data_IF_422762338642
#
_entry.id   IF_422762338642
#
_cell.length_a   1.000
_cell.length_b   1.000
_cell.length_c   1.000
_cell.angle_alpha   90.00
_cell.angle_beta   90.00
_cell.angle_gamma   90.00
#
_symmetry.space_group_name_H-M   'P 1'
#
loop_
_entity.id
_entity.type
_entity.pdbx_description
1 polymer ?
#
# COMPACT_ATOMS: atom_id res chain seq x y z
N UNK A 1 -18.08 59.88 5.81
CA UNK A 1 -18.13 58.71 5.13
C UNK A 1 -17.41 58.20 6.17
N UNK A 2 -17.29 57.60 7.20
CA UNK A 2 -16.68 56.24 7.81
C UNK A 2 -17.25 54.96 7.95
N UNK A 3 -16.46 53.96 6.82
CA UNK A 3 -16.95 52.78 6.77
C UNK A 3 -16.28 52.38 8.44
N UNK A 4 -16.70 52.06 9.17
CA UNK A 4 -16.17 51.36 10.24
C UNK A 4 -16.42 49.64 10.37
N UNK A 5 -15.48 49.18 9.68
CA UNK A 5 -15.40 47.58 9.35
C UNK A 5 -15.28 46.98 10.69
N UNK A 6 -16.22 46.38 11.37
CA UNK A 6 -16.36 45.95 12.65
C UNK A 6 -15.78 44.08 12.44
N UNK A 7 -14.75 44.14 12.85
CA UNK A 7 -13.55 43.26 12.91
C UNK A 7 -14.20 42.37 14.03
N UNK A 8 -15.49 41.67 13.72
CA UNK A 8 -15.85 40.60 14.77
C UNK A 8 -14.50 39.50 15.25
N UNK A 9 -14.89 39.51 16.61
CA UNK A 9 -14.20 39.09 17.26
C UNK A 9 -13.98 37.58 17.35
N UNK A 10 -12.84 36.66 16.70
CA UNK A 10 -13.13 35.70 16.75
C UNK A 10 -12.78 35.16 18.41
N UNK A 11 -13.63 34.06 18.69
CA UNK A 11 -13.94 33.48 19.40
C UNK A 11 -12.40 32.39 20.20
N UNK A 12 -11.89 32.68 20.94
CA UNK A 12 -10.52 31.46 21.22
C UNK A 12 -10.67 29.94 21.05
N UNK A 13 -12.08 29.51 21.41
CA UNK A 13 -12.41 28.40 21.05
C UNK A 13 -12.18 28.20 19.17
N UNK A 14 -12.57 29.36 18.62
CA UNK A 14 -12.51 28.82 16.68
C UNK A 14 -10.88 28.97 16.53
N UNK A 15 -9.82 29.46 16.88
CA UNK A 15 -8.40 29.85 17.48
C UNK A 15 -8.37 28.11 17.55
N UNK A 16 -8.49 27.89 18.56
CA UNK A 16 -7.73 26.52 19.18
C UNK A 16 -8.43 25.39 18.06
N UNK A 17 -9.28 25.53 17.44
CA UNK A 17 -10.07 24.37 16.28
C UNK A 17 -9.34 24.97 15.41
N UNK A 18 -8.99 26.01 14.79
CA UNK A 18 -7.99 26.18 13.47
C UNK A 18 -6.70 25.28 13.19
N UNK A 19 -5.82 26.20 14.76
CA UNK A 19 -4.61 25.47 15.26
C UNK A 19 -4.69 24.09 14.82
N UNK A 20 -5.44 23.50 15.75
CA UNK A 20 -5.69 21.82 15.84
C UNK A 20 -5.85 21.21 14.76
N UNK A 21 -6.01 22.15 13.11
CA UNK A 21 -6.94 21.40 11.88
C UNK A 21 -5.33 21.97 11.26
N UNK A 22 -4.85 22.53 11.41
CA UNK A 22 -3.61 22.88 10.42
C UNK A 22 -2.59 22.26 11.19
N UNK A 23 -2.25 22.07 12.36
CA UNK A 23 -1.12 21.25 13.08
C UNK A 23 -1.79 19.62 12.63
N UNK A 24 -2.88 18.84 12.42
CA UNK A 24 -3.51 18.17 12.31
C UNK A 24 -3.10 17.72 10.09
N UNK A 25 -2.89 18.48 9.91
CA UNK A 25 -2.84 18.62 8.15
C UNK A 25 -1.02 18.53 7.97
N UNK A 26 -0.10 19.47 8.61
CA UNK A 26 1.06 19.13 8.92
C UNK A 26 1.87 18.12 8.84
N UNK A 27 1.20 17.36 10.03
CA UNK A 27 1.27 15.96 10.51
C UNK A 27 1.12 14.95 9.44
N UNK A 28 -0.18 14.78 8.94
CA UNK A 28 -0.53 13.64 7.94
C UNK A 28 -0.02 13.85 6.48
N UNK A 29 0.23 15.17 6.19
CA UNK A 29 0.08 14.79 4.32
C UNK A 29 1.71 14.88 4.16
N UNK A 30 2.67 15.44 5.17
CA UNK A 30 4.37 14.88 5.06
C UNK A 30 4.32 13.22 5.00
N UNK A 31 3.67 13.00 6.02
CA UNK A 31 3.69 11.21 6.48
C UNK A 31 2.72 10.49 5.57
N UNK A 32 1.83 11.04 4.63
CA UNK A 32 1.07 10.58 3.52
C UNK A 32 2.30 10.53 2.36
N UNK A 33 2.99 11.61 1.86
CA UNK A 33 3.65 11.85 0.96
C UNK A 33 4.70 10.81 1.23
N UNK A 34 5.04 10.96 2.47
CA UNK A 34 6.69 10.39 2.92
C UNK A 34 6.64 8.74 2.81
N UNK A 35 5.14 8.06 3.22
CA UNK A 35 4.92 6.86 2.87
C UNK A 35 4.76 6.33 1.43
N UNK A 36 3.26 6.61 0.99
CA UNK A 36 2.81 6.12 0.12
C UNK A 36 3.38 6.75 -1.42
N UNK A 37 4.40 7.31 -1.31
CA UNK A 37 5.21 8.08 -2.47
C UNK A 37 6.48 6.53 -2.25
N UNK A 38 6.87 5.57 -1.51
CA UNK A 38 7.87 4.88 -1.82
C UNK A 38 7.52 3.31 -2.57
N UNK A 39 8.21 3.15 -3.07
CA UNK A 39 8.55 2.22 -4.17
C UNK A 39 8.80 0.82 -3.49
N UNK A 40 8.42 -0.42 -3.36
CA UNK A 40 8.55 -1.33 -2.44
C UNK A 40 7.99 -2.79 -3.42
N UNK A 41 8.61 -3.36 -2.99
CA UNK A 41 8.70 -4.86 -3.73
C UNK A 41 8.37 -5.91 -2.80
N UNK A 42 7.84 -7.10 -3.01
CA UNK A 42 7.70 -8.40 -2.01
C UNK A 42 8.99 -9.41 -2.66
N UNK A 43 9.67 -10.17 -1.83
CA UNK A 43 10.60 -11.25 -2.06
C UNK A 43 10.56 -12.16 -1.36
N UNK A 44 10.22 -13.11 -1.44
CA UNK A 44 9.64 -14.45 -0.83
C UNK A 44 8.84 -14.15 0.19
N UNK A 45 9.22 -14.07 1.27
CA UNK A 45 8.19 -13.41 2.62
C UNK A 45 8.78 -11.82 2.71
N UNK A 46 9.53 -10.83 2.57
CA UNK A 46 10.33 -9.46 3.16
C UNK A 46 9.52 -8.41 1.74
N UNK A 47 9.53 -7.54 2.83
CA UNK A 47 9.39 -6.07 1.98
C UNK A 47 10.63 -5.39 1.60
N UNK A 48 10.85 -5.01 0.57
CA UNK A 48 12.06 -4.40 0.11
C UNK A 48 11.87 -2.92 0.01
N UNK A 49 12.76 -2.37 0.56
CA UNK A 49 12.25 -0.29 -0.23
C UNK A 49 14.22 -0.48 -0.92
N UNK A 50 14.31 0.20 -1.63
CA UNK A 50 15.26 1.24 -2.13
C UNK A 50 16.41 1.55 -0.80
N UNK A 51 17.36 1.73 -0.74
CA UNK A 51 18.01 2.08 0.32
C UNK A 51 19.30 2.76 -0.19
N UNK A 52 19.95 2.57 -1.41
CA UNK A 52 20.84 3.07 -1.94
C UNK A 52 21.18 3.12 -3.46
N UNK A 53 21.69 4.11 -3.61
CA UNK A 53 21.80 4.01 -5.48
C UNK A 53 23.15 4.60 -5.76
N UNK A 54 24.08 4.27 -6.64
CA UNK A 54 25.58 4.09 -6.52
C UNK A 54 25.80 4.25 -7.92
N UNK A 55 26.19 4.61 -8.37
CA UNK A 55 26.83 4.17 -10.18
C UNK A 55 25.62 3.85 -11.07
N UNK A 56 26.20 2.24 -10.88
CA UNK A 56 25.06 1.28 -11.76
C UNK A 56 24.30 0.15 -10.65
N UNK A 57 24.37 0.42 -9.40
CA UNK A 57 24.11 -0.87 -8.43
C UNK A 57 23.26 -0.07 -7.52
N UNK A 58 22.15 -0.86 -7.25
CA UNK A 58 20.87 -0.68 -6.69
C UNK A 58 20.89 -1.74 -5.49
N UNK A 59 20.84 -0.98 -4.41
CA UNK A 59 20.83 -1.43 -2.96
C UNK A 59 19.33 -1.38 -2.68
N UNK A 60 18.69 -2.92 -1.63
CA UNK A 60 17.31 -2.81 -1.65
C UNK A 60 17.39 -3.58 0.04
N UNK A 61 16.82 -3.27 0.48
CA UNK A 61 17.03 -3.36 2.08
C UNK A 61 15.72 -4.03 2.78
N UNK A 62 15.41 -4.99 3.85
CA UNK A 62 14.49 -5.54 4.35
C UNK A 62 14.96 -5.06 5.97
N UNK A 63 13.31 -5.32 6.60
CA UNK A 63 13.99 -5.14 8.48
C UNK A 63 14.26 -6.38 8.66
N UNK A 64 13.95 -7.84 7.93
CA UNK A 64 14.47 -8.76 8.77
C UNK A 64 15.23 -10.14 7.58
N UNK A 65 14.87 -9.48 5.98
CA UNK A 65 15.58 -10.06 4.98
C UNK A 65 17.20 -9.61 4.39
N UNK A 66 17.29 -10.75 3.65
CA UNK A 66 18.79 -10.58 3.21
C UNK A 66 18.66 -9.11 2.39
N UNK A 67 20.03 -8.77 2.46
CA UNK A 67 20.20 -7.78 1.60
C UNK A 67 20.24 -8.15 0.25
N UNK A 68 19.44 -7.62 -1.09
CA UNK A 68 19.59 -7.50 -2.48
C UNK A 68 20.50 -6.32 -2.75
N UNK A 69 21.54 -6.92 -3.90
CA UNK A 69 21.95 -5.91 -5.35
C UNK A 69 21.65 -6.04 -6.23
N UNK A 70 21.36 -4.97 -6.85
CA UNK A 70 21.24 -5.18 -8.45
C UNK A 70 21.72 -4.17 -9.26
N UNK A 71 22.79 -4.76 -9.73
CA UNK A 71 23.73 -4.30 -10.66
C UNK A 71 23.30 -4.35 -12.44
N UNK A 72 22.83 -3.20 -12.75
CA UNK A 72 22.70 -2.60 -14.27
C UNK A 72 23.75 -2.69 -15.23
N UNK A 73 23.38 -3.54 -16.31
CA UNK A 73 24.21 -3.71 -17.52
C UNK A 73 23.92 -3.58 -18.30
N UNK A 74 23.59 -2.38 -19.36
CA UNK A 74 22.56 -1.93 -19.88
C UNK A 74 21.06 -2.29 -19.75
N UNK A 75 20.33 -3.12 -20.84
CA UNK A 75 19.14 -3.74 -20.59
C UNK A 75 19.13 -4.84 -19.53
N UNK A 76 20.34 -5.72 -19.02
CA UNK A 76 20.27 -6.78 -18.00
C UNK A 76 20.72 -6.55 -17.03
N UNK A 77 20.36 -7.07 -15.85
CA UNK A 77 20.66 -6.89 -14.66
C UNK A 77 21.47 -8.49 -14.16
N UNK A 78 21.99 -7.92 -12.85
CA UNK A 78 22.51 -9.19 -11.97
C UNK A 78 22.08 -8.88 -10.64
N UNK A 79 21.63 -10.04 -10.33
CA UNK A 79 21.16 -9.96 -8.91
C UNK A 79 22.12 -10.30 -7.83
N UNK A 80 22.38 -10.18 -6.63
CA UNK A 80 22.92 -10.81 -6.01
C UNK A 80 22.38 -10.48 -4.26
N UNK A 81 22.05 -11.87 -3.89
CA UNK A 81 21.45 -12.31 -2.76
C UNK A 81 22.70 -13.33 -1.86
N UNK A 82 22.87 -12.88 -0.92
CA UNK A 82 23.71 -13.95 0.21
C UNK A 82 24.71 -14.41 -0.30
N UNK A 83 24.96 -14.02 -1.15
CA UNK A 83 26.69 -14.39 -2.00
C UNK A 83 26.48 -14.67 -3.08
N UNK A 84 25.25 -15.27 -3.75
CA UNK A 84 24.93 -16.03 -4.78
C UNK A 84 24.87 -14.90 -6.01
N UNK A 85 24.76 -14.84 -7.09
CA UNK A 85 24.84 -14.33 -8.42
C UNK A 85 23.57 -14.46 -9.45
N UNK A 86 22.70 -13.82 -9.92
CA UNK A 86 21.70 -14.44 -10.60
C UNK A 86 21.64 -13.31 -11.99
N UNK A 87 21.97 -13.83 -13.36
CA UNK A 87 21.90 -13.06 -14.08
C UNK A 87 20.51 -13.02 -14.69
N UNK A 88 20.02 -12.07 -14.72
CA UNK A 88 18.73 -11.89 -15.42
C UNK A 88 19.09 -11.07 -16.96
N UNK A 89 18.81 -11.10 -18.16
CA UNK A 89 18.53 -11.05 -19.43
C UNK A 89 17.04 -10.49 -20.29
N UNK A 90 16.78 -9.56 -20.30
CA UNK A 90 15.37 -9.06 -21.31
C UNK A 90 15.69 -9.60 -22.46
N UNK A 91 14.76 -10.84 -22.60
CA UNK A 91 14.68 -10.62 -23.96
C UNK A 91 13.22 -10.28 -24.51
N UNK A 92 12.78 -10.08 -26.16
CA UNK A 92 11.68 -9.85 -26.82
C UNK A 92 11.42 -8.39 -26.95
N UNK A 93 10.12 -8.35 -27.45
CA UNK A 93 9.74 -6.98 -27.88
C UNK A 93 8.66 -6.10 -26.70
N UNK A 94 8.81 -4.95 -26.77
CA UNK A 94 8.15 -3.84 -26.30
C UNK A 94 6.50 -4.74 -25.93
N UNK A 95 5.75 -5.26 -26.70
CA UNK A 95 4.19 -6.34 -26.42
C UNK A 95 4.79 -7.36 -26.48
N UNK A 96 5.96 -8.05 -26.33
CA UNK A 96 5.73 -9.52 -24.94
C UNK A 96 7.12 -9.64 -24.48
N UNK A 97 7.38 -9.09 -23.62
CA UNK A 97 7.77 -9.03 -22.74
C UNK A 97 8.67 -10.32 -22.18
N UNK A 98 10.07 -11.05 -21.89
CA UNK A 98 10.52 -11.96 -21.74
C UNK A 98 11.90 -12.09 -20.55
N UNK A 99 11.60 -12.38 -20.22
CA UNK A 99 13.14 -12.39 -19.31
C UNK A 99 13.56 -13.92 -19.24
N UNK A 100 15.25 -14.07 -19.41
CA UNK A 100 15.88 -15.03 -18.85
C UNK A 100 16.20 -15.23 -17.45
N UNK A 101 16.35 -15.74 -16.59
CA UNK A 101 17.52 -16.11 -15.28
C UNK A 101 18.00 -17.48 -15.37
N UNK A 102 19.32 -16.73 -15.12
CA UNK A 102 19.90 -17.72 -15.04
C UNK A 102 20.74 -17.81 -13.54
N UNK A 103 20.50 -19.29 -13.16
CA UNK A 103 21.12 -19.50 -11.35
C UNK A 103 22.40 -19.68 -11.49
N UNK A 104 22.97 -19.13 -10.19
CA UNK A 104 24.19 -19.54 -9.62
C UNK A 104 24.96 -21.16 -10.32
N UNK A 105 23.45 -22.61 -10.21
CA UNK A 105 24.18 -23.27 -10.08
C UNK A 105 23.81 -24.17 -11.60
N UNK A 106 23.68 -23.22 -12.60
CA UNK A 106 23.32 -23.45 -14.03
C UNK A 106 22.07 -23.30 -14.33
N UNK A 107 21.14 -23.33 -14.06
CA UNK A 107 19.48 -24.02 -13.93
C UNK A 107 19.25 -22.56 -15.01
N UNK A 108 18.35 -22.12 -16.13
CA UNK A 108 17.47 -21.55 -16.48
C UNK A 108 16.39 -21.50 -16.47
N UNK A 109 15.58 -20.19 -16.26
CA UNK A 109 14.24 -19.90 -16.00
C UNK A 109 13.83 -19.27 -17.08
N UNK A 110 12.47 -19.02 -17.79
CA UNK A 110 11.97 -18.29 -18.37
C UNK A 110 11.08 -17.30 -17.59
N UNK A 111 10.80 -15.92 -18.02
CA UNK A 111 10.13 -15.22 -17.15
C UNK A 111 9.21 -14.29 -17.93
N UNK A 112 7.97 -14.68 -17.90
CA UNK A 112 6.91 -14.18 -18.77
C UNK A 112 5.98 -13.00 -18.50
N UNK A 113 5.92 -11.82 -18.75
CA UNK A 113 5.69 -10.70 -18.75
C UNK A 113 4.01 -10.40 -19.45
N UNK A 114 2.78 -10.91 -18.41
CA UNK A 114 1.50 -10.97 -18.81
C UNK A 114 0.91 -9.29 -18.25
N UNK A 115 1.49 -8.18 -18.73
CA UNK A 115 0.14 -7.02 -18.61
C UNK A 115 1.30 -6.40 -17.12
N UNK A 116 2.27 -7.02 -16.55
CA UNK A 116 2.31 -6.61 -15.17
C UNK A 116 2.40 -7.92 -14.29
N UNK A 117 1.84 -9.06 -14.69
CA UNK A 117 1.89 -10.59 -14.14
C UNK A 117 3.08 -11.22 -14.27
N UNK A 118 3.94 -11.67 -14.18
CA UNK A 118 5.24 -12.45 -13.93
C UNK A 118 4.74 -13.77 -13.85
N UNK A 119 5.14 -14.62 -14.65
CA UNK A 119 4.58 -16.21 -14.60
C UNK A 119 6.17 -16.48 -15.39
N UNK A 120 6.54 -17.49 -14.31
CA UNK A 120 8.06 -18.26 -14.34
C UNK A 120 7.69 -19.72 -15.08
N UNK A 121 8.43 -20.06 -15.72
CA UNK A 121 8.68 -21.29 -16.82
C UNK A 121 10.00 -22.13 -16.26
N UNK A 122 10.37 -23.62 -16.16
CA UNK A 122 11.89 -24.31 -16.31
C UNK A 122 11.69 -24.12 -17.57
N UNK A 123 13.34 -25.26 -17.43
CA UNK A 123 13.98 -25.50 -19.09
C UNK A 123 13.32 -26.23 -19.46
N UNK A 124 11.65 -26.95 -19.55
CA UNK A 124 11.08 -27.88 -20.37
C UNK A 124 10.07 -26.74 -20.91
N UNK A 125 9.67 -25.47 -20.01
CA UNK A 125 8.78 -25.09 -21.16
C UNK A 125 7.56 -25.42 -20.00
N UNK A 126 7.34 -26.21 -18.44
CA UNK A 126 6.73 -26.05 -17.62
C UNK A 126 5.86 -25.25 -17.01
N UNK A 127 5.08 -24.63 -16.33
CA UNK A 127 4.73 -23.68 -15.45
C UNK A 127 5.67 -23.75 -13.68
N UNK A 128 6.63 -23.21 -13.56
CA UNK A 128 7.09 -22.96 -12.39
C UNK A 128 6.46 -22.26 -11.82
N UNK A 129 5.55 -22.87 -10.51
CA UNK A 129 5.20 -22.49 -9.37
C UNK A 129 5.80 -22.96 -7.78
N UNK A 130 6.40 -22.10 -6.79
CA UNK A 130 7.29 -22.35 -5.60
C UNK A 130 6.45 -22.83 -4.97
N UNK A 131 6.18 -23.87 -4.17
CA UNK A 131 5.09 -24.61 -3.78
C UNK A 131 6.18 -25.23 -2.16
N UNK A 132 5.72 -24.00 -1.17
CA UNK A 132 6.20 -24.27 -0.34
C UNK A 132 5.62 -25.37 0.52
N UNK A 133 5.74 -26.43 0.95
CA UNK A 133 5.93 -27.11 2.20
C UNK A 133 6.45 -27.34 3.33
N UNK A 134 5.57 -27.16 4.60
CA UNK A 134 6.76 -27.37 5.65
C UNK A 134 6.23 -28.42 6.30
N UNK A 135 6.83 -29.06 6.94
CA UNK A 135 6.58 -30.43 7.93
C UNK A 135 5.90 -30.37 9.10
N UNK A 136 5.77 -31.09 9.98
CA UNK A 136 5.21 -31.24 11.38
C UNK A 136 6.13 -30.17 12.29
N UNK A 137 7.51 -29.95 12.45
CA UNK A 137 8.04 -29.29 13.12
C UNK A 137 8.44 -27.67 12.61
N UNK A 138 7.53 -27.42 11.29
CA UNK A 138 7.79 -25.90 10.48
C UNK A 138 8.97 -25.91 9.71
N UNK A 139 9.86 -27.14 9.45
CA UNK A 139 10.96 -27.05 8.54
C UNK A 139 10.42 -26.76 6.84
N UNK A 140 11.35 -26.23 6.43
CA UNK A 140 10.16 -26.80 4.71
C UNK A 140 10.95 -28.15 4.33
N UNK A 141 9.98 -28.49 3.61
CA UNK A 141 9.89 -29.98 2.69
C UNK A 141 10.67 -29.50 1.50
N UNK A 142 11.61 -29.93 1.10
CA UNK A 142 12.49 -29.99 -0.01
C UNK A 142 12.38 -30.77 -0.80
N UNK A 143 12.29 -31.70 -2.04
CA UNK A 143 12.52 -32.79 -2.54
C UNK A 143 13.46 -33.24 -2.52
N UNK A 144 13.32 -34.54 -2.51
CA UNK A 144 15.16 -35.19 -1.66
C UNK A 144 15.89 -35.13 -2.97
N UNK A 145 16.89 -34.30 -2.40
CA UNK A 145 18.15 -33.92 -3.33
C UNK A 145 17.95 -32.59 -4.01
N UNK A 146 16.64 -31.47 -3.61
CA UNK A 146 16.50 -30.06 -4.96
C UNK A 146 17.43 -29.32 -3.25
N UNK A 147 17.72 -28.02 -4.08
CA UNK A 147 18.53 -26.72 -3.09
C UNK A 147 17.09 -25.79 -3.30
N UNK A 148 16.94 -25.27 -2.19
CA UNK A 148 15.61 -24.38 -2.27
C UNK A 148 16.01 -23.07 -3.54
N UNK A 149 15.31 -23.24 -4.22
CA UNK A 149 15.50 -22.19 -5.43
C UNK A 149 14.64 -21.03 -5.48
N UNK A 150 15.33 -19.79 -4.93
CA UNK A 150 14.44 -18.77 -4.89
C UNK A 150 13.46 -18.52 -6.55
N UNK A 151 12.44 -18.14 -5.96
CA UNK A 151 11.50 -17.61 -7.14
C UNK A 151 11.91 -16.80 -8.42
N UNK A 152 11.90 -17.39 -9.17
CA UNK A 152 12.43 -16.15 -10.96
C UNK A 152 11.74 -15.00 -10.70
N UNK A 153 10.14 -15.09 -11.00
CA UNK A 153 9.87 -13.77 -11.20
C UNK A 153 9.84 -12.88 -9.96
N UNK A 154 9.97 -13.27 -8.96
CA UNK A 154 10.62 -12.52 -7.82
C UNK A 154 11.83 -11.81 -8.15
N UNK A 155 12.99 -12.85 -8.33
CA UNK A 155 14.34 -12.27 -9.04
C UNK A 155 13.85 -11.00 -10.09
N UNK A 156 12.94 -11.33 -10.66
CA UNK A 156 12.87 -10.19 -12.18
C UNK A 156 12.00 -8.83 -11.74
N UNK A 157 11.14 -9.38 -10.39
CA UNK A 157 10.20 -8.00 -9.48
C UNK A 157 11.91 -7.07 -8.82
N UNK A 158 12.59 -7.95 -8.14
CA UNK A 158 13.32 -7.36 -7.55
C UNK A 158 14.62 -6.57 -8.58
N UNK A 159 14.65 -7.00 -10.07
CA UNK A 159 15.68 -6.65 -10.76
C UNK A 159 15.19 -5.53 -11.62
N UNK A 160 14.00 -5.04 -11.99
CA UNK A 160 13.48 -4.08 -12.69
C UNK A 160 12.54 -2.83 -11.96
N UNK A 161 12.69 -1.71 -11.60
CA UNK A 161 11.95 -0.81 -10.58
C UNK A 161 10.58 -1.03 -11.09
N UNK A 162 9.86 -1.39 -12.19
CA UNK A 162 9.17 -1.15 -12.99
C UNK A 162 7.99 -2.09 -12.81
N UNK A 163 7.92 -3.18 -11.78
CA UNK A 163 7.37 -4.22 -11.33
C UNK A 163 7.51 -3.60 -9.62
N UNK A 164 7.96 -2.54 -9.26
CA UNK A 164 7.77 -2.12 -7.33
C UNK A 164 6.36 -1.54 -7.76
N UNK A 165 5.60 -2.02 -6.56
CA UNK A 165 4.31 -1.22 -6.48
C UNK A 165 4.77 -0.49 -5.30
N UNK A 166 3.50 0.90 -5.44
CA UNK A 166 3.34 1.57 -4.36
C UNK A 166 3.04 1.62 -3.33
N UNK A 167 3.67 2.05 -2.28
CA UNK A 167 3.47 1.48 -0.48
C UNK A 167 2.42 1.47 -0.06
N UNK A 168 1.44 0.58 -0.04
CA UNK A 168 -0.03 0.63 0.81
C UNK A 168 -0.99 0.95 -0.13
N UNK A 169 -1.77 1.36 0.30
CA UNK A 169 -3.23 1.92 -0.63
C UNK A 169 -3.94 3.51 -0.12
N UNK A 170 -3.04 4.24 -0.85
CA UNK A 170 -3.45 5.91 -0.73
C UNK A 170 -5.28 6.04 -0.47
N UNK A 171 -5.47 5.60 -1.01
CA UNK A 171 -7.65 5.44 -1.45
C UNK A 171 -8.25 5.17 -0.14
N UNK A 172 -7.74 4.30 0.66
CA UNK A 172 -7.84 3.52 1.85
C UNK A 172 -7.80 4.43 3.16
N UNK A 173 -6.58 5.08 2.90
CA UNK A 173 -6.34 5.79 4.12
C UNK A 173 -6.91 7.14 3.90
N UNK A 174 -7.22 7.74 2.53
CA UNK A 174 -7.80 9.16 2.73
C UNK A 174 -9.43 8.91 3.43
N UNK A 175 -9.86 7.57 2.38
CA UNK A 175 -11.08 7.16 3.01
C UNK A 175 -11.03 7.02 4.66
N UNK A 176 -10.13 6.46 5.32
CA UNK A 176 -10.62 6.14 6.69
C UNK A 176 -9.98 7.61 7.29
N UNK A 177 -9.72 8.35 7.21
CA UNK A 177 -10.00 9.84 7.54
C UNK A 177 -10.98 10.54 7.40
N UNK A 178 -11.71 10.34 6.38
CA UNK A 178 -13.10 10.96 6.11
C UNK A 178 -14.10 10.47 6.90
N UNK A 179 -13.80 8.98 7.02
CA UNK A 179 -14.55 8.05 7.93
C UNK A 179 -14.84 8.23 9.30
N UNK A 180 -13.56 8.53 9.67
CA UNK A 180 -13.15 9.56 11.49
C UNK A 180 -13.79 10.45 11.74
N UNK A 181 -13.65 11.50 10.52
CA UNK A 181 -14.56 12.62 10.60
C UNK A 181 -15.84 12.50 10.31
N UNK A 182 -16.53 12.15 10.10
CA UNK A 182 -17.78 11.38 9.69
C UNK A 182 -18.26 10.86 10.78
N UNK A 183 -17.82 9.85 11.67
CA UNK A 183 -18.43 9.03 12.71
C UNK A 183 -18.16 9.98 13.74
N UNK A 184 -17.13 11.02 14.21
CA UNK A 184 -16.77 11.70 15.13
C UNK A 184 -17.97 12.97 14.75
N UNK A 185 -17.89 13.48 14.18
CA UNK A 185 -19.16 14.44 13.48
C UNK A 185 -20.68 13.74 13.83
N UNK A 186 -20.96 12.67 13.57
CA UNK A 186 -22.20 11.63 13.91
C UNK A 186 -22.01 12.00 15.02
N UNK A 187 -20.98 11.03 15.61
CA UNK A 187 -21.22 11.05 17.23
C UNK A 187 -21.53 12.50 18.33
N UNK A 188 -20.88 13.30 18.05
CA UNK A 188 -20.90 14.48 18.58
C UNK A 188 -22.06 15.79 18.40
N UNK A 189 -22.15 16.18 17.15
CA UNK A 189 -22.71 16.66 17.36
C UNK A 189 -24.13 16.91 16.40
N UNK A 190 -25.07 17.54 17.07
CA UNK A 190 -26.47 17.48 16.85
C UNK A 190 -26.87 18.11 15.28
N UNK A 191 -26.01 19.09 15.01
CA UNK A 191 -26.60 19.95 13.96
C UNK A 191 -26.15 19.13 12.70
N UNK A 192 -25.33 18.23 12.93
CA UNK A 192 -24.55 17.41 11.70
C UNK A 192 -25.70 16.06 11.74
N UNK A 193 -25.94 15.48 12.82
CA UNK A 193 -27.34 14.28 12.91
C UNK A 193 -28.62 14.79 12.55
N UNK A 194 -28.87 16.32 12.08
CA UNK A 194 -29.63 16.94 11.97
C UNK A 194 -30.28 17.30 10.17
N UNK A 195 -28.62 17.53 10.03
CA UNK A 195 -28.10 17.84 8.83
C UNK A 195 -28.54 16.10 7.73
N UNK A 196 -27.81 14.96 8.35
CA UNK A 196 -27.58 14.19 7.87
C UNK A 196 -29.72 13.26 7.95
N UNK A 197 -30.02 13.72 9.00
CA UNK A 197 -31.85 13.49 8.60
C UNK A 197 -32.29 14.23 7.76
N UNK A 198 -32.14 15.28 7.34
CA UNK A 198 -32.08 16.13 6.16
C UNK A 198 -32.02 15.71 4.84
N UNK A 199 -31.05 15.08 4.84
CA UNK A 199 -30.33 14.43 3.54
C UNK A 199 -30.69 12.48 3.51
N UNK A 200 -31.51 12.42 4.39
CA UNK A 200 -32.28 11.25 4.18
C UNK A 200 -34.02 11.37 3.44
N UNK A 201 -34.38 12.48 2.82
CA UNK A 201 -35.18 12.67 2.55
C UNK A 201 -36.43 12.57 2.88
N UNK A 202 -36.63 11.87 4.29
CA UNK A 202 -37.83 11.92 4.99
C UNK A 202 -39.03 12.92 5.14
N UNK A 203 -38.01 14.51 4.76
CA UNK A 203 -39.23 15.09 4.31
C UNK A 203 -40.05 15.44 3.70
N UNK A 204 -39.53 14.70 2.20
CA UNK A 204 -40.36 14.76 1.20
C UNK A 204 -41.61 13.73 1.41
N UNK A 205 -41.95 13.12 2.41
CA UNK A 205 -42.85 11.84 2.88
C UNK A 205 -44.23 12.40 3.68
N UNK A 206 -43.55 13.49 4.31
CA UNK A 206 -44.57 13.55 6.04
C UNK A 206 -44.32 15.02 6.24
N UNK A 207 -45.26 15.76 6.37
CA UNK A 207 -45.18 17.34 6.54
C UNK A 207 -44.62 17.69 7.78
N UNK A 208 -43.51 18.40 8.58
CA UNK A 208 -43.44 18.82 9.55
C UNK A 208 -42.59 17.42 9.86
N UNK A 209 -41.30 17.09 8.91
CA UNK A 209 -40.78 16.09 9.72
C UNK A 209 -39.83 16.31 10.57
N UNK A 210 -39.86 16.09 11.52
CA UNK A 210 -38.07 16.20 12.96
C UNK A 210 -37.48 14.92 13.00
N UNK A 211 -36.08 15.11 13.26
CA UNK A 211 -35.72 13.96 13.86
C UNK A 211 -36.28 13.14 15.29
N UNK A 212 -36.48 12.26 15.17
CA UNK A 212 -36.58 11.25 16.70
C UNK A 212 -35.32 11.11 17.50
N UNK A 213 -35.98 10.74 19.00
CA UNK A 213 -34.85 10.31 20.06
C UNK A 213 -34.16 9.19 19.30
N UNK A 214 -35.05 8.67 18.49
CA UNK A 214 -34.23 7.07 18.24
C UNK A 214 -33.36 7.28 16.57
N UNK A 215 -33.82 8.33 15.72
CA UNK A 215 -33.00 8.91 14.86
C UNK A 215 -31.07 9.41 15.65
N UNK A 216 -31.78 10.36 16.55
CA UNK A 216 -30.08 11.04 17.38
C UNK A 216 -29.70 9.72 17.71
N UNK A 217 -30.08 8.74 18.53
CA UNK A 217 -29.76 7.39 18.72
C UNK A 217 -28.79 6.68 18.10
N UNK A 218 -29.26 6.21 16.44
CA UNK A 218 -29.24 5.73 15.62
C UNK A 218 -27.80 6.53 14.89
N UNK A 219 -27.52 7.89 14.92
CA UNK A 219 -26.47 8.26 14.61
C UNK A 219 -25.42 8.15 15.41
N UNK A 220 -25.72 8.16 17.27
CA UNK A 220 -24.56 7.72 17.78
C UNK A 220 -24.17 6.84 17.19
N UNK A 221 -24.92 5.86 17.04
CA UNK A 221 -24.03 3.78 16.93
C UNK A 221 -23.56 4.18 15.88
N UNK A 222 -24.33 4.60 14.30
CA UNK A 222 -23.37 4.12 13.46
C UNK A 222 -22.42 5.33 13.52
N UNK A 223 -22.00 6.50 14.19
CA UNK A 223 -21.08 7.39 14.24
C UNK A 223 -19.64 6.83 14.84
N UNK A 224 -19.98 5.87 15.80
CA UNK A 224 -19.46 4.55 16.48
C UNK A 224 -18.43 3.88 15.64
N UNK A 225 -19.65 2.95 14.90
CA UNK A 225 -19.19 2.05 13.73
C UNK A 225 -18.00 2.41 13.14
N UNK A 226 -18.83 3.82 12.26
CA UNK A 226 -18.01 4.45 11.89
C UNK A 226 -16.30 4.82 11.72
N UNK A 227 -16.39 4.98 12.55
CA UNK A 227 -15.01 5.61 13.59
C UNK A 227 -14.15 4.14 13.80
N UNK A 228 -14.38 2.97 14.16
CA UNK A 228 -14.43 1.50 14.15
C UNK A 228 -13.97 1.15 12.81
N UNK A 229 -14.75 1.12 11.89
CA UNK A 229 -14.50 1.11 10.05
C UNK A 229 -13.34 1.77 9.69
N UNK A 230 -12.84 2.82 10.20
CA UNK A 230 -11.89 3.78 9.19
C UNK A 230 -10.53 3.37 10.56
N UNK A 231 -10.51 3.11 11.52
CA UNK A 231 -9.38 2.64 12.01
C UNK A 231 -8.97 0.90 11.73
N UNK A 232 -9.92 -0.02 11.46
CA UNK A 232 -9.77 -1.07 10.21
C UNK A 232 -9.39 -0.51 8.70
N UNK A 233 -9.83 0.76 7.94
CA UNK A 233 -9.70 1.18 7.32
C UNK A 233 -7.86 1.80 7.00
N UNK A 234 -7.71 2.41 7.97
CA UNK A 234 -6.50 2.79 8.24
C UNK A 234 -5.39 1.62 8.23
N UNK A 235 -5.33 0.66 8.80
CA UNK A 235 -4.30 -0.43 9.22
C UNK A 235 -4.37 -0.87 7.47
N UNK A 236 -5.58 -1.12 7.05
CA UNK A 236 -5.44 -1.93 5.88
C UNK A 236 -4.78 -0.87 4.81
N UNK A 237 -5.01 0.16 4.72
CA UNK A 237 -4.15 1.50 4.28
C UNK A 237 -2.78 0.94 4.04
N UNK A 238 -1.86 0.56 5.11
CA UNK A 238 -0.29 0.75 5.69
C UNK A 238 -0.23 -0.69 4.67
#
# INVERSE_FOLDING_TARGET
MNNSVSLRRIKVSTLLAIAGILLFFMLVVPFFHSYFSQSVFYFEQYKYKQAHEQDHVTEYRSLSGPLIKVHKEGSNRKVTINNEEYAIRKLGDPFNIKYEVAYPNGKLFEVNDYSGLLVSYDENGDWFVQITAFDSNGQKILPKGEVELLNPSGLVTAAYSEYHEKQGEPVFFVFSILLLIYGWCGYRYEKFQNFLFKMSFYWLWVKEAEPSDFHYFMCKVGGIAAMILSVVSFFKSL
#
